data_IF_618402900247
#
_entry.id   IF_618402900247
#
_cell.length_a   1.000
_cell.length_b   1.000
_cell.length_c   1.000
_cell.angle_alpha   90.00
_cell.angle_beta   90.00
_cell.angle_gamma   90.00
#
_symmetry.space_group_name_H-M   'P 1'
#
loop_
_entity.id
_entity.type
_entity.pdbx_description
1 polymer ?
#
# COMPACT_ATOMS: atom_id res chain seq x y z
N UNK A 1 -2.32 -6.02 -33.59
CA UNK A 1 -3.08 -4.81 -34.81
C UNK A 1 -1.95 -4.12 -34.94
N UNK A 2 -1.69 -3.61 -36.43
CA UNK A 2 -0.64 -2.87 -36.94
C UNK A 2 -0.77 -1.57 -36.07
N UNK A 3 -0.24 -0.72 -35.72
CA UNK A 3 -0.36 0.94 -35.53
C UNK A 3 -0.87 1.50 -36.72
N UNK A 4 -1.51 2.38 -37.26
CA UNK A 4 -1.90 3.19 -38.25
C UNK A 4 -0.88 4.45 -37.91
N UNK A 5 -0.99 5.33 -39.21
CA UNK A 5 -0.62 6.50 -38.93
C UNK A 5 -0.72 7.50 -38.03
N UNK A 6 -2.18 7.74 -38.16
CA UNK A 6 -2.99 7.70 -37.20
C UNK A 6 -2.49 8.23 -35.77
N UNK A 7 -2.45 7.03 -35.47
CA UNK A 7 -2.18 6.33 -34.15
C UNK A 7 -0.71 6.75 -34.14
N UNK A 8 0.34 7.05 -34.75
CA UNK A 8 1.34 7.10 -34.63
C UNK A 8 1.42 8.18 -34.13
N UNK A 9 0.92 9.44 -34.91
CA UNK A 9 1.25 10.67 -34.23
C UNK A 9 0.40 10.75 -32.82
N UNK A 10 -0.77 10.52 -32.36
CA UNK A 10 -1.32 10.64 -31.34
C UNK A 10 -0.70 10.33 -30.10
N UNK A 11 0.21 8.79 -30.73
CA UNK A 11 0.91 7.99 -29.44
C UNK A 11 2.11 8.58 -28.92
N UNK A 12 3.18 9.87 -30.07
CA UNK A 12 3.57 10.03 -30.20
C UNK A 12 3.27 11.50 -29.48
N UNK A 13 2.86 12.33 -29.24
CA UNK A 13 2.33 13.35 -27.87
C UNK A 13 1.88 12.77 -26.76
N UNK A 14 1.94 11.51 -26.46
CA UNK A 14 2.28 11.02 -25.55
C UNK A 14 3.32 10.67 -25.01
N UNK A 15 4.27 10.89 -25.24
CA UNK A 15 6.31 10.25 -25.18
C UNK A 15 6.80 11.58 -24.78
N UNK A 16 7.68 11.64 -23.84
CA UNK A 16 8.55 12.44 -23.88
C UNK A 16 9.86 12.44 -25.08
N UNK A 17 9.90 13.25 -25.23
CA UNK A 17 11.09 13.44 -26.30
C UNK A 17 11.96 12.94 -26.17
N UNK A 18 13.01 12.54 -24.81
CA UNK A 18 14.13 11.76 -24.66
C UNK A 18 14.11 10.26 -24.50
N UNK A 19 12.47 9.81 -23.55
CA UNK A 19 12.05 8.63 -24.33
C UNK A 19 12.04 7.67 -25.79
N UNK A 20 11.57 8.74 -26.25
CA UNK A 20 11.48 8.71 -28.08
C UNK A 20 12.73 8.88 -28.78
N UNK A 21 13.79 9.41 -28.47
CA UNK A 21 15.23 9.83 -28.97
C UNK A 21 15.91 8.43 -28.77
N UNK A 22 16.00 7.78 -27.44
CA UNK A 22 16.71 6.86 -26.77
C UNK A 22 16.25 5.96 -27.12
N UNK A 23 15.13 5.51 -27.66
CA UNK A 23 14.21 4.49 -28.56
C UNK A 23 14.59 4.13 -30.28
N UNK A 24 14.72 5.33 -30.74
CA UNK A 24 14.89 6.00 -32.44
C UNK A 24 15.95 5.57 -32.41
N UNK A 25 16.87 6.39 -31.27
CA UNK A 25 18.84 5.52 -31.34
C UNK A 25 18.86 4.28 -31.56
N UNK A 26 17.56 3.37 -30.78
CA UNK A 26 17.87 2.02 -30.63
C UNK A 26 17.21 0.85 -32.07
N UNK A 27 16.36 1.53 -32.86
CA UNK A 27 15.42 0.94 -34.08
C UNK A 27 15.81 1.73 -35.29
N UNK A 28 16.35 2.80 -35.01
CA UNK A 28 16.66 3.58 -36.25
C UNK A 28 15.48 4.38 -37.28
N UNK A 29 14.80 4.26 -36.84
CA UNK A 29 12.84 4.57 -37.24
C UNK A 29 12.17 5.21 -36.25
N UNK A 30 11.42 5.90 -36.40
CA UNK A 30 9.93 6.44 -35.04
C UNK A 30 8.83 5.65 -35.13
N UNK A 31 8.49 4.73 -36.19
CA UNK A 31 7.50 3.86 -35.98
C UNK A 31 7.92 2.88 -34.95
N UNK A 32 9.08 2.25 -35.47
CA UNK A 32 9.47 0.90 -34.78
C UNK A 32 10.06 1.05 -33.11
N UNK A 33 10.59 2.74 -33.28
CA UNK A 33 10.87 2.77 -31.47
C UNK A 33 8.83 2.90 -31.12
N UNK A 34 7.87 3.31 -31.22
CA UNK A 34 7.07 3.15 -30.87
C UNK A 34 6.39 1.87 -30.23
N UNK A 35 6.65 1.13 -31.81
CA UNK A 35 5.85 -0.24 -31.39
C UNK A 35 7.12 -0.72 -30.30
N UNK A 36 7.98 -0.43 -30.19
CA UNK A 36 9.04 -1.09 -29.15
C UNK A 36 8.75 -0.82 -28.04
N UNK A 37 8.17 0.53 -27.57
CA UNK A 37 7.72 1.37 -26.49
C UNK A 37 6.42 0.49 -25.78
N UNK A 38 5.42 0.04 -26.99
CA UNK A 38 4.32 -0.63 -27.13
C UNK A 38 4.52 -1.69 -26.63
N UNK A 39 5.48 -2.66 -27.08
CA UNK A 39 5.56 -3.78 -26.72
C UNK A 39 6.50 -4.34 -25.09
N UNK A 40 7.29 -2.84 -24.92
CA UNK A 40 7.56 -3.07 -23.52
C UNK A 40 6.97 -2.97 -22.77
N UNK A 41 5.92 -1.81 -22.60
CA UNK A 41 4.53 -1.46 -21.90
C UNK A 41 3.52 -2.97 -21.63
N UNK A 42 3.21 -3.56 -22.96
CA UNK A 42 2.71 -4.49 -22.78
C UNK A 42 3.34 -5.85 -22.16
N UNK A 43 4.86 -6.08 -21.83
CA UNK A 43 5.38 -6.98 -21.48
C UNK A 43 5.32 -6.76 -20.30
N UNK A 44 5.46 -5.55 -19.66
CA UNK A 44 5.25 -5.34 -18.06
C UNK A 44 4.31 -5.10 -17.27
N UNK A 45 3.14 -5.36 -18.18
CA UNK A 45 1.07 -5.57 -17.60
C UNK A 45 1.61 -6.91 -17.29
N UNK A 46 1.87 -8.06 -18.46
CA UNK A 46 1.88 -9.25 -18.32
C UNK A 46 2.82 -9.75 -17.35
N UNK A 47 4.21 -8.93 -16.97
CA UNK A 47 5.01 -9.66 -15.82
C UNK A 47 4.21 -9.19 -14.61
N UNK A 48 3.17 -8.26 -14.48
CA UNK A 48 2.91 -7.71 -13.33
C UNK A 48 1.61 -8.72 -12.91
N UNK A 49 1.16 -9.50 -14.26
CA UNK A 49 0.24 -10.38 -13.71
C UNK A 49 0.13 -11.54 -13.27
N UNK A 50 1.60 -12.08 -13.84
CA UNK A 50 2.20 -13.36 -13.39
C UNK A 50 2.54 -13.00 -12.22
N UNK A 51 3.22 -11.73 -11.43
CA UNK A 51 3.84 -11.64 -10.41
C UNK A 51 2.82 -11.81 -9.07
N UNK A 52 1.34 -10.89 -9.67
CA UNK A 52 0.17 -11.27 -8.61
C UNK A 52 -0.06 -12.55 -8.19
N UNK A 53 -0.36 -13.20 -9.44
CA UNK A 53 -0.78 -14.86 -9.53
C UNK A 53 0.17 -15.41 -8.57
N UNK A 54 1.60 -15.08 -8.28
CA UNK A 54 2.57 -15.88 -7.70
C UNK A 54 2.58 -15.07 -6.26
N UNK A 55 2.51 -13.79 -6.37
CA UNK A 55 1.96 -13.40 -5.04
C UNK A 55 0.49 -14.24 -4.05
N UNK A 56 -0.13 -14.00 -5.13
CA UNK A 56 -1.85 -14.34 -3.78
C UNK A 56 -1.37 -15.92 -3.63
N UNK A 57 -0.58 -16.94 -4.45
CA UNK A 57 -0.35 -18.40 -4.35
C UNK A 57 0.59 -18.49 -3.40
N UNK A 58 1.69 -18.09 -3.16
CA UNK A 58 2.01 -17.76 -2.13
C UNK A 58 1.78 -17.52 -0.74
N UNK A 59 1.35 -16.69 -0.79
CA UNK A 59 0.25 -15.56 0.54
C UNK A 59 -0.37 -16.99 1.37
N UNK A 60 -1.28 -17.68 -0.26
CA UNK A 60 -2.32 -18.24 0.51
C UNK A 60 -1.36 -19.86 0.65
N UNK A 61 -0.71 -20.29 0.00
CA UNK A 61 0.45 -21.67 0.31
C UNK A 61 0.76 -21.59 1.73
N UNK A 62 1.33 -20.52 1.88
CA UNK A 62 1.92 -19.63 3.57
C UNK A 62 0.68 -19.91 4.72
N UNK A 63 -0.35 -18.53 4.27
CA UNK A 63 -1.06 -19.61 5.17
C UNK A 63 -2.25 -20.44 5.91
N UNK A 64 -2.22 -21.52 4.45
CA UNK A 64 -2.56 -22.81 4.44
C UNK A 64 -1.77 -23.57 5.07
N UNK A 65 -0.47 -23.86 5.12
CA UNK A 65 0.64 -24.20 5.99
C UNK A 65 1.00 -23.99 7.67
N UNK A 66 0.65 -22.48 7.64
CA UNK A 66 0.16 -22.05 8.79
C UNK A 66 -0.51 -22.73 9.69
N UNK A 67 -2.03 -22.60 9.14
CA UNK A 67 -2.91 -22.93 9.07
C UNK A 67 -2.65 -24.49 9.84
N UNK A 68 -1.98 -25.50 9.00
CA UNK A 68 -2.17 -26.78 9.28
C UNK A 68 -1.03 -27.09 10.17
N UNK A 69 0.19 -26.10 10.49
CA UNK A 69 1.16 -26.26 11.68
C UNK A 69 0.01 -25.99 12.77
N UNK A 70 -0.47 -24.90 13.11
CA UNK A 70 -0.57 -24.21 14.33
C UNK A 70 -1.88 -25.35 14.64
N UNK A 71 -2.55 -26.29 13.89
CA UNK A 71 -3.64 -27.39 14.20
C UNK A 71 -5.14 -26.37 14.77
N UNK A 72 -5.09 -25.23 15.13
CA UNK A 72 -5.90 -25.03 15.87
C UNK A 72 -6.55 -23.19 15.30
N UNK A 73 -8.01 -23.15 15.22
CA UNK A 73 -8.75 -21.89 14.30
C UNK A 73 -8.38 -20.57 15.36
N UNK A 74 -8.17 -19.38 14.56
CA UNK A 74 -7.51 -18.05 14.90
C UNK A 74 -6.61 -18.04 15.43
N UNK A 75 -5.39 -18.94 15.27
CA UNK A 75 -3.76 -19.04 15.98
C UNK A 75 -3.38 -17.79 15.51
N UNK A 76 -3.97 -17.35 14.59
CA UNK A 76 -2.97 -15.61 14.32
C UNK A 76 -3.58 -14.55 15.55
N UNK A 77 -4.13 -14.67 15.84
CA UNK A 77 -4.55 -13.85 17.15
C UNK A 77 -4.27 -14.69 18.72
N UNK A 78 -4.99 -16.04 18.89
CA UNK A 78 -4.38 -16.33 19.73
C UNK A 78 -3.21 -17.94 19.27
N UNK A 79 -2.44 -17.95 19.30
CA UNK A 79 -1.45 -19.12 19.05
C UNK A 79 -1.16 -20.32 19.84
N UNK A 80 -0.67 -21.25 19.49
CA UNK A 80 -0.77 -22.41 20.96
C UNK A 80 0.49 -22.51 21.23
N UNK A 81 0.39 -22.33 22.57
CA UNK A 81 1.89 -22.70 23.45
C UNK A 81 2.49 -23.48 22.87
N UNK A 82 4.29 -23.50 23.05
CA UNK A 82 4.67 -22.29 23.63
C UNK A 82 4.66 -21.03 22.56
N UNK A 83 4.50 -20.87 21.57
CA UNK A 83 4.67 -20.16 20.40
C UNK A 83 4.13 -18.72 20.69
N UNK A 84 4.79 -17.90 20.64
CA UNK A 84 4.69 -16.27 20.85
C UNK A 84 4.68 -15.19 19.88
N UNK A 85 4.39 -14.42 19.61
CA UNK A 85 4.56 -13.42 18.24
C UNK A 85 5.34 -12.55 19.22
N UNK A 86 6.32 -11.98 18.62
CA UNK A 86 7.14 -10.94 18.38
C UNK A 86 6.17 -9.59 18.61
N UNK A 87 6.48 -8.58 19.43
CA UNK A 87 5.94 -7.36 19.28
C UNK A 87 5.63 -6.66 18.13
N UNK A 88 6.56 -6.80 17.55
CA UNK A 88 6.85 -6.11 16.15
C UNK A 88 5.31 -6.95 15.28
N UNK A 89 5.21 -7.85 15.20
CA UNK A 89 4.19 -8.79 14.74
C UNK A 89 2.65 -8.75 15.15
N UNK A 90 2.78 -8.68 16.68
CA UNK A 90 1.36 -8.37 17.45
C UNK A 90 1.02 -6.91 17.16
N UNK A 91 1.68 -5.87 16.90
CA UNK A 91 1.48 -4.24 15.77
C UNK A 91 0.66 -4.49 14.77
N UNK A 92 1.55 -5.44 13.39
CA UNK A 92 0.95 -5.82 12.69
C UNK A 92 -0.38 -6.05 12.89
N UNK A 93 -0.44 -7.21 13.47
CA UNK A 93 -1.56 -7.71 13.80
C UNK A 93 -2.78 -6.90 14.16
N UNK A 94 -2.60 -6.18 15.13
CA UNK A 94 -3.41 -5.25 15.70
C UNK A 94 -3.64 -4.34 14.76
N UNK A 95 -3.13 -3.47 14.18
CA UNK A 95 -3.42 -2.76 13.12
C UNK A 95 -4.31 -3.32 11.73
N UNK A 96 -3.87 -4.65 11.09
CA UNK A 96 -4.81 -5.10 10.07
C UNK A 96 -6.01 -5.67 10.99
N UNK A 97 -6.34 -5.78 12.27
CA UNK A 97 -7.97 -5.97 12.66
C UNK A 97 -8.42 -4.26 12.82
N UNK A 98 -7.60 -3.52 13.10
CA UNK A 98 -8.14 -2.10 13.40
C UNK A 98 -8.75 -1.66 11.74
N UNK A 99 -7.72 -1.74 10.28
CA UNK A 99 -8.04 -1.47 9.35
C UNK A 99 -9.14 -2.65 8.67
N UNK A 100 -9.43 -3.48 9.42
CA UNK A 100 -10.76 -4.72 8.67
C UNK A 100 -12.22 -4.27 9.35
N UNK A 101 -11.49 -3.67 10.62
CA UNK A 101 -13.27 -3.11 10.85
C UNK A 101 -13.33 -2.20 10.49
N UNK A 102 -12.48 -1.35 10.33
CA UNK A 102 -12.93 0.35 9.54
C UNK A 102 -13.43 -0.07 8.22
N UNK A 103 -12.68 -1.16 7.79
CA UNK A 103 -13.47 -1.57 6.09
C UNK A 103 -15.40 -2.40 6.24
N UNK A 104 -15.03 -2.74 7.26
CA UNK A 104 -16.41 -3.34 7.76
C UNK A 104 -17.26 -2.25 7.83
N UNK A 105 -17.05 -1.37 8.35
CA UNK A 105 -18.12 -0.28 8.95
C UNK A 105 -18.36 0.52 8.05
N UNK A 106 -17.17 0.68 6.87
CA UNK A 106 -17.55 1.77 6.01
C UNK A 106 -18.66 1.06 5.10
N UNK A 107 -18.90 -0.04 4.75
CA UNK A 107 -19.67 -0.83 4.60
C UNK A 107 -21.05 -0.76 4.74
N UNK A 108 -21.27 -0.37 6.47
CA UNK A 108 -22.95 -0.73 6.62
C UNK A 108 -23.13 0.63 6.49
N UNK A 109 -24.92 0.66 6.53
CA UNK A 109 -25.68 1.79 5.79
C UNK A 109 -25.39 2.79 7.21
N UNK A 110 -25.91 4.38 6.81
CA UNK A 110 -25.71 5.24 8.28
C UNK A 110 -26.46 5.06 9.06
N UNK A 111 -27.68 4.22 8.63
CA UNK A 111 -28.64 3.73 10.11
C UNK A 111 -27.86 2.62 10.95
N UNK A 112 -27.43 1.68 10.41
CA UNK A 112 -26.71 0.87 11.08
C UNK A 112 -24.99 1.41 11.95
N UNK A 113 -24.59 2.33 11.32
CA UNK A 113 -23.09 2.53 11.62
C UNK A 113 -24.04 3.80 13.01
N UNK A 114 -25.05 4.65 12.92
CA UNK A 114 -25.51 4.98 13.91
C UNK A 114 -26.27 4.23 15.30
N UNK A 115 -26.89 3.09 14.66
CA UNK A 115 -27.03 2.01 15.87
C UNK A 115 -25.38 1.40 16.49
N UNK A 116 -24.63 0.72 15.55
CA UNK A 116 -23.24 0.80 16.37
C UNK A 116 -22.72 1.87 17.84
N UNK A 117 -22.43 2.96 16.42
CA UNK A 117 -21.71 3.99 17.75
C UNK A 117 -23.28 3.91 19.17
N UNK A 118 -24.04 4.27 19.05
CA UNK A 118 -25.20 4.47 20.13
C UNK A 118 -24.85 3.16 21.41
N UNK A 119 -24.51 2.24 20.34
CA UNK A 119 -24.14 0.72 21.23
C UNK A 119 -22.74 1.05 22.39
N UNK A 120 -21.39 1.38 20.95
CA UNK A 120 -20.63 2.05 21.35
C UNK A 120 -19.65 3.08 22.31
N UNK A 121 -21.30 4.41 22.10
CA UNK A 121 -20.99 5.00 23.11
C UNK A 121 -22.64 5.88 23.48
N UNK A 122 -22.68 4.91 24.92
CA UNK A 122 -24.00 4.84 25.02
C UNK A 122 -24.02 6.38 26.00
N UNK A 123 -22.93 7.36 26.32
CA UNK A 123 -22.96 8.60 26.68
C UNK A 123 -22.67 9.49 25.38
N UNK A 124 -23.01 8.86 24.30
CA UNK A 124 -22.72 9.92 23.47
C UNK A 124 -21.01 9.80 22.81
N UNK A 125 -20.50 9.96 21.31
CA UNK A 125 -19.50 10.01 21.00
C UNK A 125 -18.33 11.19 21.41
N UNK A 126 -16.96 10.80 22.44
CA UNK A 126 -16.22 11.51 22.45
C UNK A 126 -15.66 12.63 21.55
N UNK A 127 -15.62 14.03 22.14
CA UNK A 127 -15.46 15.01 20.84
C UNK A 127 -14.22 14.74 20.39
N UNK A 128 -13.19 14.26 20.76
CA UNK A 128 -11.36 14.32 20.48
C UNK A 128 -11.64 12.35 20.03
N UNK A 129 -11.47 12.51 18.51
CA UNK A 129 -10.57 11.73 17.80
C UNK A 129 -8.37 12.03 17.96
N UNK A 130 -7.93 12.10 19.02
CA UNK A 130 -6.87 12.08 18.86
C UNK A 130 -6.29 11.01 18.10
N UNK A 131 -5.87 11.74 16.91
CA UNK A 131 -4.79 11.29 15.62
C UNK A 131 -3.75 10.14 17.09
N UNK A 132 -3.49 9.09 16.84
CA UNK A 132 -2.25 8.53 17.31
C UNK A 132 -0.90 9.39 16.62
N UNK A 133 -0.54 10.23 17.41
CA UNK A 133 0.63 10.52 16.80
C UNK A 133 1.81 9.89 17.05
N UNK A 134 2.54 9.49 15.69
CA UNK A 134 3.68 8.40 15.55
C UNK A 134 4.96 8.77 16.59
N UNK A 135 5.02 8.48 17.79
CA UNK A 135 5.79 8.63 18.65
C UNK A 135 7.22 7.78 17.93
N UNK A 136 7.92 9.19 17.23
CA UNK A 136 9.62 9.15 17.04
C UNK A 136 9.79 10.45 16.19
N UNK A 137 10.62 11.08 17.07
CA UNK A 137 11.30 12.80 16.57
C UNK A 137 11.31 13.25 17.68
N UNK A 138 12.10 12.78 18.66
CA UNK A 138 13.32 13.29 19.60
C UNK A 138 13.88 14.52 19.28
N UNK A 139 12.87 15.78 19.73
CA UNK A 139 13.33 17.09 19.28
C UNK A 139 14.44 18.04 20.39
N UNK A 140 15.77 17.84 20.17
CA UNK A 140 16.68 18.21 20.98
C UNK A 140 16.44 19.67 20.71
N UNK A 141 16.29 20.26 22.09
CA UNK A 141 15.79 21.57 22.89
C UNK A 141 17.36 22.19 22.41
N UNK A 142 17.23 23.26 22.04
CA UNK A 142 18.83 24.39 21.81
C UNK A 142 17.97 25.76 22.66
N UNK A 143 18.47 25.75 24.12
CA UNK A 143 18.52 27.11 24.31
C UNK A 143 19.52 28.09 24.09
N UNK A 144 18.21 29.34 24.07
CA UNK A 144 19.35 30.49 23.15
C UNK A 144 19.90 30.73 24.07
N UNK A 145 21.67 31.02 24.40
CA UNK A 145 22.48 31.86 24.91
C UNK A 145 22.26 33.15 24.72
N UNK A 146 22.23 33.65 26.23
CA UNK A 146 21.79 35.54 26.33
C UNK A 146 23.25 36.10 25.98
N UNK A 147 23.39 36.89 25.23
CA UNK A 147 24.15 37.99 24.47
C UNK A 147 24.46 38.93 25.79
N UNK A 148 25.93 38.41 26.52
CA UNK A 148 26.65 39.69 27.08
C UNK A 148 27.25 40.06 25.88
N UNK A 149 26.69 41.15 26.06
CA UNK A 149 27.98 42.99 25.75
C UNK A 149 28.01 43.59 26.42
N UNK A 150 29.44 43.85 26.86
CA UNK A 150 30.19 44.74 28.11
C UNK A 150 30.27 46.19 27.34
N UNK A 151 29.93 47.19 28.29
CA UNK A 151 29.92 48.41 28.04
C UNK A 151 31.04 48.57 29.56
#
# INVERSE_FOLDING_TARGET
MPIEDTDLAEITKLLSPERLSNLHQLTGNTRSAIEFHQKTLRLGVDLMNITAVIEIALRNSICDNLGQFFGQAGWLLNPPAPFQWKDSEKNKIATALDSARKAEYSKLSQADKHALDAMAFPNGKPACRIRSVPKGGGRISRSPMGKSSQS
#
